data_IF_681227587638
#
_entry.id   IF_681227587638
#
_cell.length_a   1.000
_cell.length_b   1.000
_cell.length_c   1.000
_cell.angle_alpha   90.00
_cell.angle_beta   90.00
_cell.angle_gamma   90.00
#
_symmetry.space_group_name_H-M   'P 1'
#
loop_
_entity.id
_entity.type
_entity.pdbx_description
1 polymer ?
#
# COMPACT_ATOMS: atom_id res chain seq x y z
N UNK A 1 22.50 27.04 -36.96
CA UNK A 1 21.51 25.57 -37.24
C UNK A 1 21.93 24.84 -36.59
N UNK A 2 23.07 23.70 -36.23
CA UNK A 2 23.61 22.70 -35.41
C UNK A 2 23.86 23.17 -34.25
N UNK A 3 24.29 24.17 -33.59
CA UNK A 3 24.32 24.13 -32.36
C UNK A 3 22.98 24.77 -31.76
N UNK A 4 21.94 25.13 -32.14
CA UNK A 4 20.80 25.39 -31.69
C UNK A 4 20.18 23.86 -31.58
N UNK A 5 19.68 23.25 -32.39
CA UNK A 5 19.69 21.85 -32.80
C UNK A 5 20.29 20.90 -31.32
N UNK A 6 21.76 21.74 -31.00
CA UNK A 6 22.31 20.47 -29.97
C UNK A 6 21.72 20.85 -29.01
N UNK A 7 21.77 22.27 -28.60
CA UNK A 7 21.24 22.86 -27.20
C UNK A 7 19.60 22.64 -27.27
N UNK A 8 18.87 22.41 -28.40
CA UNK A 8 17.86 22.01 -27.67
C UNK A 8 17.29 20.18 -27.73
N UNK A 9 18.23 19.66 -27.97
CA UNK A 9 18.22 17.93 -27.81
C UNK A 9 18.77 17.79 -26.54
N UNK A 10 20.30 18.35 -26.19
CA UNK A 10 20.39 18.69 -24.73
C UNK A 10 19.33 19.17 -23.80
N UNK A 11 18.93 20.54 -23.72
CA UNK A 11 17.52 20.25 -23.19
C UNK A 11 16.38 19.77 -22.71
N UNK A 12 16.48 19.06 -23.67
CA UNK A 12 15.36 17.64 -24.00
C UNK A 12 15.23 16.72 -23.42
N UNK A 13 16.71 16.35 -23.34
CA UNK A 13 17.07 14.74 -22.69
C UNK A 13 17.12 15.30 -21.19
N UNK A 14 17.51 16.43 -21.13
CA UNK A 14 17.85 17.29 -18.94
C UNK A 14 16.90 17.16 -18.74
N UNK A 15 15.77 17.53 -19.77
CA UNK A 15 13.83 17.63 -19.07
C UNK A 15 13.41 16.13 -18.64
N UNK A 16 13.90 15.08 -19.73
CA UNK A 16 12.91 13.57 -19.52
C UNK A 16 13.93 12.98 -18.16
N UNK A 17 15.28 13.14 -18.25
CA UNK A 17 16.32 12.45 -17.16
C UNK A 17 15.52 13.28 -15.66
N UNK A 18 15.50 14.54 -15.89
CA UNK A 18 14.98 14.92 -14.50
C UNK A 18 13.28 14.47 -13.87
N UNK A 19 12.53 14.51 -15.24
CA UNK A 19 11.28 13.97 -14.91
C UNK A 19 11.07 12.25 -14.69
N UNK A 20 11.75 11.62 -15.50
CA UNK A 20 12.30 10.28 -14.54
C UNK A 20 12.67 10.42 -13.69
N UNK A 21 13.77 10.74 -13.12
CA UNK A 21 14.19 10.74 -11.53
C UNK A 21 13.46 11.08 -10.83
N UNK A 22 12.34 12.39 -10.52
CA UNK A 22 11.33 12.50 -9.98
C UNK A 22 9.71 11.33 -10.09
N UNK A 23 9.44 11.29 -11.19
CA UNK A 23 8.87 9.79 -11.32
C UNK A 23 9.30 8.83 -10.40
N UNK A 24 10.64 8.40 -10.90
CA UNK A 24 11.34 7.31 -9.89
C UNK A 24 10.78 8.14 -8.24
N UNK A 25 11.42 8.98 -7.67
CA UNK A 25 11.05 9.74 -6.34
C UNK A 25 9.76 9.63 -6.09
N UNK A 26 8.79 9.86 -6.91
CA UNK A 26 7.24 9.54 -6.80
C UNK A 26 6.89 8.24 -6.49
N UNK A 27 7.27 7.35 -7.03
CA UNK A 27 6.96 5.58 -7.07
C UNK A 27 7.35 5.58 -5.69
N UNK A 28 8.88 5.78 -5.31
CA UNK A 28 9.29 4.91 -4.12
C UNK A 28 8.80 5.55 -2.81
N UNK A 29 8.29 6.79 -2.91
CA UNK A 29 7.46 7.53 -1.36
C UNK A 29 6.45 7.56 -1.72
N UNK A 30 5.23 7.95 -2.57
CA UNK A 30 4.29 8.05 -2.84
C UNK A 30 3.05 7.17 -2.19
N UNK A 31 3.62 6.19 -2.27
CA UNK A 31 2.96 4.65 -1.53
C UNK A 31 2.86 5.24 0.46
N UNK A 32 3.94 5.57 0.68
CA UNK A 32 4.09 5.79 1.94
C UNK A 32 3.23 7.55 2.51
N UNK A 33 2.93 8.54 1.62
CA UNK A 33 2.84 10.11 1.88
C UNK A 33 1.16 9.88 2.72
N UNK A 34 0.39 9.07 2.06
CA UNK A 34 -0.83 9.12 2.97
C UNK A 34 -0.77 9.17 4.43
N UNK A 35 0.60 7.81 4.60
CA UNK A 35 0.41 7.52 5.83
C UNK A 35 1.03 8.76 7.05
N UNK A 36 1.69 10.27 6.10
CA UNK A 36 2.35 11.06 7.07
C UNK A 36 1.53 11.81 7.94
N UNK A 37 0.24 12.34 7.24
CA UNK A 37 -0.36 12.87 7.86
C UNK A 37 -1.21 12.48 8.69
N UNK A 38 -1.79 10.79 8.41
CA UNK A 38 -2.43 10.05 9.51
C UNK A 38 -1.30 9.85 10.76
N UNK A 39 0.14 9.36 10.78
CA UNK A 39 0.96 9.50 11.87
C UNK A 39 0.64 10.86 12.93
N UNK A 40 0.76 12.04 12.02
CA UNK A 40 0.68 13.23 12.74
C UNK A 40 -0.64 13.16 13.54
N UNK A 41 -1.89 12.97 12.99
CA UNK A 41 -3.22 12.75 13.62
C UNK A 41 -3.05 11.85 14.70
N UNK A 42 -2.19 10.77 14.71
CA UNK A 42 -2.58 9.46 15.66
C UNK A 42 -1.77 10.44 16.67
N UNK A 43 -0.39 10.99 16.36
CA UNK A 43 0.37 11.54 18.06
C UNK A 43 -0.03 12.77 18.35
N UNK A 44 -0.83 13.62 17.68
CA UNK A 44 -1.65 14.81 18.43
C UNK A 44 -2.93 14.23 19.06
N UNK A 45 -3.90 13.40 18.29
CA UNK A 45 -5.16 13.14 19.24
C UNK A 45 -4.73 11.98 20.06
N UNK A 46 -3.94 11.57 20.39
CA UNK A 46 -3.42 10.32 21.14
C UNK A 46 -4.94 9.20 21.10
N UNK A 47 -5.61 9.06 19.65
CA UNK A 47 -6.38 8.29 19.50
C UNK A 47 -5.76 7.14 18.19
N UNK A 48 -6.19 6.02 18.20
CA UNK A 48 -5.82 5.12 17.50
C UNK A 48 -6.96 4.69 16.73
N UNK A 49 -8.16 5.04 17.32
CA UNK A 49 -9.34 4.24 16.45
C UNK A 49 -10.34 4.56 15.13
N UNK A 50 -8.97 5.58 14.93
CA UNK A 50 -9.78 5.67 13.04
C UNK A 50 -8.63 5.42 12.26
N UNK A 51 -7.54 3.94 13.15
CA UNK A 51 -6.70 3.86 12.00
C UNK A 51 -6.27 2.03 12.04
N UNK A 52 -6.47 1.41 10.69
CA UNK A 52 -6.84 -0.16 11.50
C UNK A 52 -5.58 -0.68 11.00
N UNK A 53 -5.42 -1.08 12.14
CA UNK A 53 -3.57 -1.99 12.76
C UNK A 53 -3.48 -2.93 11.38
N UNK A 54 -5.13 -4.02 10.82
CA UNK A 54 -4.80 -4.34 9.54
C UNK A 54 -4.28 -4.06 8.79
N UNK A 55 -4.82 -2.98 7.81
CA UNK A 55 -3.76 -2.86 7.09
C UNK A 55 -2.42 -2.48 6.85
N UNK A 56 -1.40 -2.25 8.41
CA UNK A 56 0.24 -2.39 8.10
C UNK A 56 0.00 -4.13 8.25
N UNK A 57 -0.51 -5.04 8.68
CA UNK A 57 0.01 -6.44 8.09
C UNK A 57 -0.86 -7.09 6.60
N UNK A 58 -1.49 -6.16 6.12
CA UNK A 58 -1.36 -6.54 4.98
C UNK A 58 -0.58 -5.92 4.31
N UNK A 59 0.07 -4.85 3.90
CA UNK A 59 0.77 -4.12 3.31
C UNK A 59 2.28 -4.81 3.84
N UNK A 60 2.82 -4.95 5.16
CA UNK A 60 3.76 -5.79 5.43
C UNK A 60 3.92 -7.41 4.94
N UNK A 61 2.61 -8.09 4.54
CA UNK A 61 2.77 -9.23 4.01
C UNK A 61 2.77 -8.79 2.71
N UNK A 62 2.38 -8.55 1.94
CA UNK A 62 2.45 -7.60 0.33
C UNK A 62 4.09 -7.55 -0.13
N UNK A 63 4.74 -6.25 1.28
CA UNK A 63 5.77 -6.06 0.42
C UNK A 63 7.08 -7.31 1.10
N UNK A 64 7.28 -7.75 1.91
CA UNK A 64 7.67 -8.98 2.54
C UNK A 64 7.23 -9.76 1.17
N UNK A 65 6.46 -10.51 0.62
CA UNK A 65 6.51 -11.04 -0.57
C UNK A 65 6.81 -10.64 -1.60
N UNK A 66 6.61 -9.55 -2.20
CA UNK A 66 7.48 -7.99 -3.00
C UNK A 66 8.99 -8.80 -2.84
N UNK A 67 9.21 -8.77 -2.17
CA UNK A 67 10.60 -8.60 -2.50
C UNK A 67 11.37 -10.28 -2.59
N UNK A 68 10.62 -10.76 -2.22
CA UNK A 68 10.95 -12.60 -2.49
C UNK A 68 10.85 -12.88 -3.97
N UNK A 69 9.33 -11.99 -4.43
CA UNK A 69 9.38 -11.84 -6.21
C UNK A 69 10.53 -11.43 -6.90
N UNK A 70 11.41 -10.48 -6.29
CA UNK A 70 11.78 -9.67 -6.94
C UNK A 70 13.74 -10.73 -6.79
N UNK A 71 13.30 -11.55 -5.61
CA UNK A 71 14.36 -12.45 -6.16
C UNK A 71 14.47 -13.53 -6.93
N UNK A 72 13.13 -14.10 -7.25
CA UNK A 72 12.67 -15.19 -8.52
C UNK A 72 12.84 -14.34 -9.48
N UNK A 73 12.49 -13.11 -9.67
CA UNK A 73 12.40 -12.42 -11.11
C UNK A 73 12.53 -10.61 -10.71
N UNK A 74 13.72 -10.23 -11.17
CA UNK A 74 14.11 -9.29 -11.20
C UNK A 74 13.88 -8.55 -11.63
N UNK A 75 12.94 -6.93 -11.15
CA UNK A 75 12.26 -5.87 -11.81
C UNK A 75 13.19 -4.52 -11.36
N UNK A 76 12.33 -3.74 -12.03
CA UNK A 76 13.03 -2.16 -11.64
C UNK A 76 13.24 -1.61 -9.93
N UNK A 77 14.20 -1.38 -9.64
CA UNK A 77 14.84 -1.60 -8.22
C UNK A 77 14.29 -0.56 -7.38
N UNK A 78 13.85 0.71 -8.39
CA UNK A 78 12.62 1.85 -7.76
C UNK A 78 11.39 0.91 -7.07
N UNK A 79 10.87 -0.33 -7.86
CA UNK A 79 9.99 -0.71 -7.21
C UNK A 79 10.06 -1.55 -5.59
N UNK A 80 11.35 -2.20 -5.69
CA UNK A 80 11.76 -2.62 -4.59
C UNK A 80 12.42 -1.90 -3.48
N UNK A 81 12.85 -0.35 -3.84
CA UNK A 81 13.28 0.66 -3.05
C UNK A 81 11.14 0.85 -2.31
N UNK A 82 10.66 0.68 -3.07
CA UNK A 82 9.08 1.24 -2.67
C UNK A 82 8.88 0.53 -1.65
N UNK A 83 9.22 -0.92 -1.87
CA UNK A 83 8.87 -2.02 -0.89
C UNK A 83 9.47 -1.45 0.63
N UNK A 84 10.36 -1.56 0.59
CA UNK A 84 11.25 -1.41 1.47
C UNK A 84 10.64 0.20 2.72
N UNK A 85 10.80 1.05 1.72
CA UNK A 85 10.16 2.30 2.37
C UNK A 85 8.33 1.87 2.97
N UNK A 86 7.55 1.50 2.33
CA UNK A 86 6.47 1.21 2.80
C UNK A 86 6.46 0.03 4.10
N UNK A 87 7.91 -1.04 4.21
CA UNK A 87 7.70 -1.44 5.28
C UNK A 87 8.12 -1.01 6.36
N UNK A 88 9.09 -0.05 6.56
CA UNK A 88 9.28 1.02 7.29
C UNK A 88 7.98 2.11 7.22
N UNK A 89 7.37 2.39 6.92
CA UNK A 89 6.67 3.42 7.07
C UNK A 89 5.09 2.26 8.26
N UNK A 90 4.96 1.34 7.88
CA UNK A 90 4.44 0.37 8.25
C UNK A 90 4.53 0.22 9.62
N UNK A 91 5.93 -0.37 9.75
CA UNK A 91 6.72 -0.09 11.63
C UNK A 91 6.34 0.94 11.88
N UNK A 92 6.82 2.17 11.65
CA UNK A 92 6.31 3.36 12.47
C UNK A 92 5.01 3.73 12.76
N UNK A 93 4.03 3.44 11.87
CA UNK A 93 2.45 3.08 12.29
C UNK A 93 2.36 2.55 13.01
N UNK A 94 2.96 1.18 12.91
CA UNK A 94 2.82 0.18 14.57
C UNK A 94 3.06 0.74 15.79
N UNK A 95 4.29 1.13 15.63
CA UNK A 95 4.67 1.84 16.76
C UNK A 95 4.28 2.37 17.65
N UNK A 96 4.01 3.30 16.74
CA UNK A 96 2.71 4.84 17.50
C UNK A 96 1.77 4.06 17.76
N UNK A 97 0.95 3.28 16.96
CA UNK A 97 -0.03 2.49 17.31
C UNK A 97 0.04 2.08 18.71
N UNK A 98 0.91 1.34 18.81
CA UNK A 98 1.02 0.59 20.58
C UNK A 98 1.92 1.08 21.06
N UNK A 99 2.49 2.51 21.04
CA UNK A 99 2.79 3.59 22.26
C UNK A 99 1.56 4.22 22.40
N UNK A 100 0.94 4.39 21.66
CA UNK A 100 -0.52 5.01 22.18
C UNK A 100 -1.29 4.16 23.15
N UNK A 101 -1.55 2.51 22.23
CA UNK A 101 -2.71 2.01 22.68
C UNK A 101 -2.13 1.39 24.14
N UNK A 102 -0.85 1.92 24.48
CA UNK A 102 -0.24 1.16 25.79
C UNK A 102 -0.81 2.64 26.99
N UNK A 103 -0.17 3.57 26.46
CA UNK A 103 0.00 4.98 27.48
C UNK A 103 -2.10 4.90 27.93
N UNK A 104 -2.81 4.36 26.61
CA UNK A 104 -3.79 4.89 27.13
C UNK A 104 -5.08 3.22 27.81
N UNK A 105 -4.08 2.93 27.86
CA UNK A 105 -4.81 1.23 28.52
C UNK A 105 -5.12 1.64 29.86
N UNK A 106 -5.93 1.13 30.13
CA UNK A 106 -7.07 1.38 32.00
C UNK A 106 -6.68 -0.73 31.69
N UNK A 107 -6.75 -1.17 31.02
CA UNK A 107 -6.88 -2.55 31.53
C UNK A 107 -5.74 -3.83 31.68
N UNK A 108 -5.05 -4.21 32.37
CA UNK A 108 -4.05 -4.88 32.73
C UNK A 108 -3.87 -6.14 31.99
N UNK A 109 -5.01 -6.63 31.12
CA UNK A 109 -4.74 -7.96 30.31
C UNK A 109 -3.72 -7.63 29.09
N UNK A 110 -2.48 -8.55 29.10
CA UNK A 110 -1.48 -8.22 28.10
C UNK A 110 -1.91 -9.21 26.51
N UNK A 111 -1.91 -8.67 26.08
CA UNK A 111 -1.77 -9.80 24.78
C UNK A 111 -0.53 -10.11 24.06
N UNK A 112 -0.04 -11.42 24.33
CA UNK A 112 0.91 -10.99 23.18
C UNK A 112 0.81 -12.81 22.50
N UNK A 113 2.12 -12.54 21.45
CA UNK A 113 2.30 -13.54 20.26
C UNK A 113 2.86 -15.37 20.94
N UNK A 114 3.38 -14.92 22.27
CA UNK A 114 3.23 -16.28 23.23
C UNK A 114 1.97 -16.87 23.59
N UNK A 115 0.75 -15.90 23.45
CA UNK A 115 -0.87 -16.50 23.81
C UNK A 115 -1.83 -17.53 22.96
N UNK A 116 -0.72 -17.29 21.74
CA UNK A 116 -1.06 -18.34 20.79
C UNK A 116 -2.66 -18.40 19.98
N UNK A 117 -3.65 -17.24 20.84
CA UNK A 117 -4.45 -17.52 20.40
C UNK A 117 -5.52 -16.57 19.11
N UNK A 118 -5.54 -17.55 18.15
CA UNK A 118 -5.77 -16.78 16.94
C UNK A 118 -7.01 -15.61 16.74
N UNK A 119 -7.70 -15.83 17.96
CA UNK A 119 -8.85 -14.67 18.03
C UNK A 119 -8.47 -13.42 18.08
N UNK A 120 -7.09 -13.00 18.65
CA UNK A 120 -6.01 -11.86 19.23
C UNK A 120 -5.17 -11.50 18.41
N UNK A 121 -5.38 -12.53 16.92
CA UNK A 121 -4.54 -12.13 16.09
C UNK A 121 -3.99 -11.01 15.56
N UNK A 122 -3.13 -10.43 15.44
CA UNK A 122 -2.46 -8.85 15.28
C UNK A 122 -3.17 -7.69 15.59
N UNK A 123 -3.51 -8.08 17.14
CA UNK A 123 -4.04 -7.25 18.49
C UNK A 123 -3.58 -7.23 19.60
N UNK A 124 -1.92 -7.18 19.32
CA UNK A 124 -0.58 -7.63 20.68
C UNK A 124 -0.58 -6.14 21.26
N UNK A 125 -0.18 -6.04 22.07
CA UNK A 125 0.20 -5.16 23.18
C UNK A 125 1.30 -4.24 22.98
N UNK A 126 2.43 -5.66 22.33
CA UNK A 126 3.63 -5.22 22.07
C UNK A 126 4.04 -4.94 20.82
N UNK A 127 5.25 -3.91 20.45
CA UNK A 127 5.50 -3.56 19.21
C UNK A 127 6.92 -4.65 18.66
N UNK A 128 7.32 -5.42 19.60
CA UNK A 128 8.16 -6.47 19.26
C UNK A 128 7.68 -7.83 19.23
N UNK A 129 6.10 -8.10 19.28
CA UNK A 129 5.70 -9.09 18.98
C UNK A 129 4.96 -8.98 17.35
N UNK A 130 5.01 -7.55 16.72
CA UNK A 130 4.94 -7.32 15.38
C UNK A 130 6.54 -8.21 14.46
N UNK A 131 7.22 -7.24 15.09
CA UNK A 131 8.81 -7.67 14.69
C UNK A 131 8.83 -9.21 14.38
N UNK A 132 8.49 -9.62 15.39
CA UNK A 132 8.56 -11.38 15.62
C UNK A 132 8.21 -12.07 14.48
N UNK A 133 6.59 -11.96 14.28
CA UNK A 133 5.82 -12.35 13.52
C UNK A 133 6.26 -11.63 12.15
N UNK A 134 6.21 -10.72 11.62
CA UNK A 134 7.20 -10.40 10.61
C UNK A 134 8.54 -11.38 10.00
N UNK A 135 9.36 -11.16 11.13
CA UNK A 135 10.52 -11.95 11.13
C UNK A 135 10.42 -13.48 10.91
N UNK A 136 9.47 -13.94 11.46
CA UNK A 136 8.76 -15.50 11.28
C UNK A 136 8.50 -16.00 10.16
N UNK A 137 7.51 -14.86 9.80
CA UNK A 137 7.08 -15.00 8.10
C UNK A 137 7.74 -14.94 7.29
N UNK A 138 9.00 -13.91 7.52
CA UNK A 138 10.07 -14.23 6.52
C UNK A 138 11.03 -14.92 6.37
N UNK A 139 11.60 -15.65 7.43
CA UNK A 139 12.06 -16.76 7.38
C UNK A 139 11.16 -18.28 6.85
N UNK A 140 9.85 -18.02 7.00
CA UNK A 140 9.03 -19.17 5.96
C UNK A 140 9.12 -18.94 4.87
N UNK A 141 9.03 -17.89 4.36
CA UNK A 141 8.92 -17.08 2.97
C UNK A 141 10.40 -17.39 2.57
N UNK A 142 11.47 -17.33 2.92
CA UNK A 142 12.61 -17.62 2.36
C UNK A 142 12.83 -18.98 2.30
N UNK A 143 12.66 -19.98 2.65
CA UNK A 143 12.94 -21.40 2.97
C UNK A 143 11.89 -22.05 1.75
N UNK A 144 10.22 -21.53 1.79
CA UNK A 144 9.69 -21.63 0.67
C UNK A 144 10.15 -21.36 -0.67
N UNK A 145 10.62 -20.06 -0.77
CA UNK A 145 11.51 -19.81 -1.69
C UNK A 145 12.74 -19.77 -1.87
N UNK A 146 13.57 -20.77 -1.36
CA UNK A 146 14.57 -20.94 -1.64
C UNK A 146 14.63 -23.02 -2.33
N UNK A 147 13.48 -23.30 -1.86
CA UNK A 147 13.21 -24.71 -1.83
C UNK A 147 12.66 -25.05 -3.52
N UNK A 148 11.51 -23.43 -3.57
CA UNK A 148 10.85 -23.69 -5.26
C UNK A 148 11.01 -22.76 -5.83
N UNK A 149 12.05 -21.90 -6.00
CA UNK A 149 12.96 -21.08 -7.06
C UNK A 149 12.51 -21.26 -8.38
N UNK A 150 13.38 -22.36 -8.55
CA UNK A 150 13.37 -23.21 -10.00
C UNK A 150 11.86 -23.41 -10.75
N UNK A 151 10.78 -22.90 -9.87
CA UNK A 151 9.38 -22.99 -10.47
C UNK A 151 8.88 -21.62 -10.84
N UNK A 152 8.54 -21.98 -12.12
CA UNK A 152 8.37 -20.42 -12.84
C UNK A 152 6.64 -20.07 -12.15
N UNK A 153 5.87 -21.21 -12.02
CA UNK A 153 4.84 -21.36 -11.76
C UNK A 153 4.40 -20.90 -10.33
N UNK A 154 5.63 -21.05 -9.25
CA UNK A 154 5.31 -20.73 -7.90
C UNK A 154 5.95 -18.83 -8.41
N UNK A 155 7.26 -18.79 -8.67
CA UNK A 155 7.57 -17.06 -8.44
C UNK A 155 6.59 -16.45 -9.22
N UNK A 156 5.84 -16.37 -10.37
CA UNK A 156 4.55 -15.75 -10.73
C UNK A 156 3.50 -15.78 -10.35
N UNK A 157 3.10 -16.69 -9.03
CA UNK A 157 2.12 -16.93 -7.76
C UNK A 157 2.63 -16.46 -7.33
N UNK A 158 3.43 -16.13 -6.65
CA UNK A 158 4.09 -14.96 -5.44
C UNK A 158 4.08 -13.82 -5.44
N UNK A 159 5.01 -13.05 -6.88
CA UNK A 159 4.62 -12.18 -7.38
C UNK A 159 2.65 -11.86 -7.70
N UNK A 160 2.50 -12.36 -7.93
CA UNK A 160 0.88 -12.01 -7.83
C UNK A 160 -0.20 -12.01 -7.15
N UNK A 161 0.30 -13.04 -5.72
CA UNK A 161 -0.31 -12.78 -4.44
C UNK A 161 0.38 -11.65 -3.79
N UNK A 162 1.71 -11.21 -3.70
CA UNK A 162 2.09 -9.75 -3.01
C UNK A 162 1.59 -8.55 -3.90
N UNK A 163 1.35 -8.45 -5.37
CA UNK A 163 0.44 -7.35 -5.84
C UNK A 163 -0.85 -7.23 -5.54
N UNK A 164 -1.34 -8.48 -5.50
CA UNK A 164 -3.22 -8.40 -4.81
C UNK A 164 -3.33 -8.17 -4.02
N UNK A 165 -2.24 -8.43 -2.85
CA UNK A 165 -2.41 -7.50 -1.13
C UNK A 165 -2.85 -6.47 -1.11
N UNK A 166 -1.51 -5.72 -2.12
CA UNK A 166 -1.70 -4.21 -2.26
C UNK A 166 -3.00 -3.72 -2.94
N UNK A 167 -3.64 -4.31 -3.91
CA UNK A 167 -4.33 -3.99 -4.97
C UNK A 167 -6.06 -4.26 -3.66
N UNK A 168 -5.72 -5.00 -2.81
CA UNK A 168 -7.06 -4.69 -1.81
C UNK A 168 -7.09 -3.93 -0.70
N UNK A 169 -6.55 -2.91 -0.95
CA UNK A 169 -6.45 -1.70 0.00
C UNK A 169 -7.69 -0.84 -0.41
N UNK A 170 -8.36 -0.76 -1.77
CA UNK A 170 -9.30 0.16 -2.19
C UNK A 170 -10.94 -0.87 -1.66
N UNK A 171 -10.63 -2.39 -1.69
CA UNK A 171 -12.00 -3.08 -1.49
C UNK A 171 -12.65 -3.22 0.36
N UNK A 172 -12.36 -2.60 1.23
CA UNK A 172 -12.78 -2.57 2.24
C UNK A 172 -13.67 -1.04 1.98
N UNK A 173 -13.43 -0.27 1.80
CA UNK A 173 -13.88 1.16 1.20
C UNK A 173 -15.41 0.84 0.13
N UNK A 174 -15.24 0.20 -0.47
CA UNK A 174 -16.08 -0.20 -1.66
C UNK A 174 -17.27 -0.66 -1.25
N UNK A 175 -16.81 -2.25 -0.42
CA UNK A 175 -17.78 -2.68 0.26
C UNK A 175 -18.81 -1.75 1.52
N UNK A 176 -17.59 -1.27 2.12
CA UNK A 176 -18.56 -0.44 3.30
C UNK A 176 -19.68 0.70 2.72
N UNK A 177 -19.37 1.29 1.75
CA UNK A 177 -19.80 1.93 0.85
C UNK A 177 -21.34 1.32 0.39
N UNK A 178 -21.03 -0.02 -0.21
CA UNK A 178 -22.35 -0.65 -0.98
C UNK A 178 -23.14 -1.12 0.51
N UNK A 179 -22.58 -1.44 1.68
CA UNK A 179 -23.57 -1.89 2.39
C UNK A 179 -24.33 -0.63 3.20
N UNK A 180 -23.60 0.21 3.36
CA UNK A 180 -24.14 1.66 3.98
C UNK A 180 -25.20 2.41 2.84
N UNK A 181 -25.12 1.86 1.58
CA UNK A 181 -25.90 2.52 0.80
C UNK A 181 -25.77 4.45 0.98
N UNK A 182 -24.49 4.74 1.32
CA UNK A 182 -23.81 5.82 1.41
C UNK A 182 -22.21 5.92 1.88
N UNK A 183 -21.99 7.35 0.97
CA UNK A 183 -20.51 7.98 0.95
C UNK A 183 -20.75 8.71 1.96
N UNK A 184 -21.48 9.13 3.09
CA UNK A 184 -21.49 9.87 4.30
C UNK A 184 -19.98 9.80 4.90
N UNK A 185 -19.15 10.78 5.57
CA UNK A 185 -17.98 10.42 6.08
C UNK A 185 -16.65 10.15 5.13
N UNK A 186 -16.76 9.77 3.92
CA UNK A 186 -15.66 9.54 3.16
C UNK A 186 -15.29 11.15 2.18
N UNK A 187 -13.56 11.48 2.38
CA UNK A 187 -13.32 12.36 1.72
C UNK A 187 -13.57 11.91 0.38
N UNK A 188 -14.45 12.72 -0.83
CA UNK A 188 -13.87 12.53 -2.35
C UNK A 188 -12.33 12.40 -2.70
N UNK A 189 -12.09 14.03 -2.42
CA UNK A 189 -11.06 14.76 -2.39
C UNK A 189 -9.89 13.43 -2.72
N UNK A 190 -10.01 12.56 -1.32
CA UNK A 190 -8.89 11.49 -0.87
C UNK A 190 -9.19 10.28 -2.06
N UNK A 191 -10.29 10.03 -2.46
CA UNK A 191 -10.52 8.73 -3.59
C UNK A 191 -9.83 9.22 -5.18
N UNK A 192 -9.82 11.01 -4.95
CA UNK A 192 -9.15 11.38 -6.60
C UNK A 192 -7.87 11.25 -7.07
N UNK A 193 -7.47 11.17 -5.52
CA UNK A 193 -6.15 11.42 -5.28
C UNK A 193 -5.25 10.29 -5.25
N UNK A 194 -5.88 8.90 -4.88
CA UNK A 194 -5.36 7.46 -5.00
C UNK A 194 -5.79 7.40 -6.70
N UNK A 195 -7.09 7.64 -6.96
CA UNK A 195 -7.26 7.23 -8.68
C UNK A 195 -6.09 7.65 -9.62
N UNK A 196 -5.52 9.19 -9.29
CA UNK A 196 -4.35 9.43 -9.90
C UNK A 196 -3.27 8.66 -9.87
N UNK A 197 -2.89 8.25 -8.42
CA UNK A 197 -1.46 8.16 -7.90
C UNK A 197 -1.88 6.64 -8.97
N UNK A 198 -2.80 5.83 -8.36
CA UNK A 198 -3.00 4.37 -9.46
C UNK A 198 -2.53 4.15 -10.79
N UNK A 199 -3.23 5.69 -11.60
CA UNK A 199 -2.97 5.76 -13.04
C UNK A 199 -1.46 5.74 -13.31
N UNK A 200 -1.04 6.81 -12.65
CA UNK A 200 0.29 7.16 -12.80
C UNK A 200 1.22 5.87 -12.52
N UNK A 201 0.77 5.59 -11.49
CA UNK A 201 1.34 3.83 -10.97
C UNK A 201 1.77 2.95 -11.65
N UNK A 202 0.02 2.99 -12.56
CA UNK A 202 0.34 1.83 -13.86
C UNK A 202 0.80 2.00 -15.09
N UNK A 203 0.83 3.65 -15.15
CA UNK A 203 1.48 3.74 -16.67
C UNK A 203 3.09 3.42 -16.26
N UNK A 204 3.57 3.95 -15.14
CA UNK A 204 4.98 3.83 -14.90
C UNK A 204 5.19 2.30 -14.86
N UNK A 205 4.69 1.25 -14.57
CA UNK A 205 4.57 -0.12 -15.15
C UNK A 205 4.88 -0.65 -16.51
N UNK A 206 3.71 0.05 -17.41
CA UNK A 206 3.59 -0.50 -18.94
C UNK A 206 4.74 0.57 -19.28
N UNK A 207 5.22 1.43 -18.79
CA UNK A 207 6.60 2.22 -19.77
C UNK A 207 7.59 1.88 -19.12
N UNK A 208 7.94 0.80 -17.92
CA UNK A 208 9.23 0.19 -17.48
C UNK A 208 9.34 -0.72 -18.20
N UNK A 209 8.20 -1.44 -18.98
CA UNK A 209 7.78 -2.64 -19.05
C UNK A 209 8.16 -3.95 -17.87
N UNK A 210 7.56 -3.64 -16.59
CA UNK A 210 7.67 -4.44 -15.41
C UNK A 210 6.65 -6.03 -15.49
N UNK A 211 7.22 -6.62 -14.91
CA UNK A 211 6.01 -7.84 -15.17
C UNK A 211 4.62 -7.51 -14.63
N UNK A 212 3.84 -8.69 -15.44
CA UNK A 212 2.32 -8.46 -15.85
C UNK A 212 1.84 -8.34 -15.06
N UNK A 213 1.50 -8.89 -13.64
CA UNK A 213 1.27 -9.10 -12.16
C UNK A 213 1.01 -7.50 -11.70
N UNK A 214 2.12 -6.44 -12.23
CA UNK A 214 2.12 -5.11 -11.49
C UNK A 214 1.18 -4.44 -12.42
N UNK A 215 0.96 -4.18 -14.03
CA UNK A 215 0.03 -3.80 -14.07
C UNK A 215 -1.36 -3.94 -14.72
N UNK A 216 -1.47 -5.38 -14.61
CA UNK A 216 -2.70 -6.44 -14.03
C UNK A 216 -3.43 -5.84 -12.79
N UNK A 217 -2.54 -6.00 -11.69
CA UNK A 217 -3.35 -5.53 -10.32
C UNK A 217 -3.18 -4.15 -10.40
N UNK A 218 -2.32 -3.39 -11.06
CA UNK A 218 -2.91 -1.53 -11.29
C UNK A 218 -3.78 -1.22 -12.11
N UNK A 219 -4.23 -2.09 -13.37
CA UNK A 219 -5.55 -1.93 -13.85
C UNK A 219 -7.16 -2.33 -12.46
N UNK A 220 -6.71 -2.96 -11.91
CA UNK A 220 -7.97 -3.76 -10.74
C UNK A 220 -7.80 -2.67 -9.80
N UNK A 221 -6.63 -1.79 -9.56
CA UNK A 221 -7.10 -0.87 -8.35
C UNK A 221 -7.90 0.68 -9.18
N UNK A 222 -7.45 1.03 -10.51
CA UNK A 222 -8.20 2.19 -11.08
C UNK A 222 -9.73 1.53 -10.89
N UNK A 223 -9.76 0.42 -11.50
CA UNK A 223 -11.37 -0.16 -11.41
C UNK A 223 -12.14 -0.41 -9.96
N UNK A 224 -11.38 -0.25 -8.72
CA UNK A 224 -11.96 -0.25 -7.78
C UNK A 224 -12.32 1.49 -7.46
N UNK A 225 -11.37 1.16 -7.55
CA UNK A 225 -11.33 3.45 -7.67
C UNK A 225 -12.58 4.27 -8.32
N UNK A 226 -12.72 3.89 -9.25
CA UNK A 226 -13.90 4.26 -10.35
C UNK A 226 -15.24 3.75 -10.10
N UNK A 227 -14.86 2.57 -9.50
CA UNK A 227 -16.10 2.15 -8.64
C UNK A 227 -16.98 2.54 -7.51
N UNK A 228 -15.89 2.90 -6.47
CA UNK A 228 -16.11 4.14 -5.66
C UNK A 228 -16.34 5.34 -6.04
N UNK A 229 -15.91 5.69 -6.75
CA UNK A 229 -15.85 7.11 -7.40
C UNK A 229 -17.46 7.10 -8.00
N UNK A 230 -18.35 6.22 -8.35
CA UNK A 230 -19.45 6.04 -9.24
C UNK A 230 -20.39 5.59 -8.01
N UNK A 231 -20.22 5.05 -6.78
CA UNK A 231 -20.86 5.01 -5.81
C UNK A 231 -21.38 6.29 -5.40
N UNK A 232 -19.83 7.23 -4.84
CA UNK A 232 -20.19 8.57 -4.71
C UNK A 232 -21.42 9.30 -5.08
N UNK A 233 -20.95 9.61 -6.71
CA UNK A 233 -21.94 9.84 -7.42
C UNK A 233 -23.73 9.45 -7.56
N UNK A 234 -23.91 8.09 -7.43
CA UNK A 234 -25.09 7.50 -6.65
C UNK A 234 -25.79 7.66 -6.00
N UNK A 235 -24.90 7.08 -4.85
CA UNK A 235 -25.49 7.95 -3.54
C UNK A 235 -25.56 9.00 -3.42
N UNK A 236 -25.32 10.44 -3.91
CA UNK A 236 -24.98 11.79 -3.70
C UNK A 236 -26.26 11.71 -4.20
N UNK A 237 -27.17 11.34 -5.28
CA UNK A 237 -28.42 11.80 -6.18
C UNK A 237 -29.00 11.69 -4.93
N UNK A 238 -29.58 10.14 -4.64
CA UNK A 238 -30.56 10.02 -3.81
C UNK A 238 -30.72 10.45 -2.52
N UNK A 239 -29.66 11.28 -1.86
CA UNK A 239 -29.92 12.13 -1.20
C UNK A 239 -30.33 13.31 -1.48
N UNK A 240 -29.91 13.90 -2.31
CA UNK A 240 -30.84 15.68 -2.74
C UNK A 240 -32.33 15.11 -2.96
N UNK A 241 -32.71 13.59 -3.83
CA UNK A 241 -34.01 13.46 -4.31
C UNK A 241 -35.04 12.62 -2.94
N UNK A 242 -34.61 12.46 -1.60
CA UNK A 242 -35.22 12.61 -0.57
C UNK A 242 -35.43 13.91 0.31
N UNK A 243 -34.79 15.07 -0.57
CA UNK A 243 -35.06 15.95 0.25
C UNK A 243 -35.79 17.15 -0.35
N UNK A 244 -35.76 17.00 -1.21
CA UNK A 244 -36.62 17.88 -2.74
C UNK A 244 -38.11 17.36 -2.61
#
# INVERSE_FOLDING_TARGET
MDAEVVLQEEDMEGSWTLLSWLASFVMVFGGALPYVPQYQEIQKSSNTEGFSTRVCLVLLIANILRIFFWIGKQFELTLLLQSVVMILTMFAMLHLCCTVQNANRVSTKQHRLSDLNLHYFWKWSAFEDYLLFCFGFTVVCAVITLLLLDSVVFVETLGSLAVMFEAMLGVPQLLQNFHNRSTKGMSVKMVLLWTAGDVFKTTYFVMNESPAQFWVCGSVQILIDVAILLQVLFYSQDTRAKLG
#
